data_IF_385602924289
#
_entry.id   IF_385602924289
#
_cell.length_a   1.000
_cell.length_b   1.000
_cell.length_c   1.000
_cell.angle_alpha   90.00
_cell.angle_beta   90.00
_cell.angle_gamma   90.00
#
_symmetry.space_group_name_H-M   'P 1'
#
loop_
_entity.id
_entity.type
_entity.pdbx_description
1 polymer ?
#
# COMPACT_ATOMS: atom_id res chain seq x y z
N UNK A 1 12.72 23.26 -6.75
CA UNK A 1 12.42 22.07 -6.07
C UNK A 1 10.84 21.19 -6.55
N UNK A 2 11.23 20.06 -7.55
CA UNK A 2 9.94 19.11 -7.99
C UNK A 2 9.26 18.68 -6.53
N UNK A 3 8.06 19.11 -6.72
CA UNK A 3 6.95 17.98 -5.65
C UNK A 3 6.76 17.16 -6.19
N UNK A 4 5.74 16.18 -5.18
CA UNK A 4 5.07 14.81 -5.36
C UNK A 4 4.19 15.22 -6.07
N UNK A 5 3.46 16.17 -5.80
CA UNK A 5 2.03 16.16 -6.97
C UNK A 5 2.54 16.61 -8.62
N UNK A 6 3.90 17.01 -8.77
CA UNK A 6 4.64 16.83 -9.98
C UNK A 6 4.83 15.39 -10.40
N UNK A 7 5.49 14.51 -9.97
CA UNK A 7 5.80 13.42 -10.46
C UNK A 7 4.31 12.13 -10.65
N UNK A 8 3.44 12.30 -9.44
CA UNK A 8 2.39 11.65 -9.43
C UNK A 8 3.20 10.07 -9.12
N UNK A 9 1.50 9.48 -8.45
CA UNK A 9 1.96 8.42 -7.89
C UNK A 9 2.73 7.34 -8.41
N UNK A 10 2.62 6.87 -9.65
CA UNK A 10 2.71 6.00 -10.39
C UNK A 10 4.63 6.37 -10.59
N UNK A 11 5.05 7.23 -10.83
CA UNK A 11 6.23 7.42 -10.36
C UNK A 11 7.18 7.67 -9.45
N UNK A 12 6.12 7.89 -8.67
CA UNK A 12 6.70 8.00 -6.97
C UNK A 12 7.09 6.11 -6.77
N UNK A 13 6.03 5.70 -6.78
CA UNK A 13 6.27 4.15 -6.27
C UNK A 13 7.15 3.72 -7.65
N UNK A 14 7.63 3.45 -8.43
CA UNK A 14 9.11 3.13 -9.22
C UNK A 14 10.33 4.20 -8.54
N UNK A 15 10.65 5.04 -8.17
CA UNK A 15 11.59 5.94 -7.49
C UNK A 15 11.68 4.94 -6.14
N UNK A 16 10.39 5.13 -5.37
CA UNK A 16 10.94 4.34 -3.43
C UNK A 16 11.33 2.69 -4.29
N UNK A 17 10.34 2.17 -5.25
CA UNK A 17 10.63 0.66 -5.52
C UNK A 17 12.33 0.44 -5.55
N UNK A 18 13.04 1.45 -6.53
CA UNK A 18 14.53 1.69 -6.98
C UNK A 18 15.49 1.54 -5.74
N UNK A 19 15.21 2.38 -4.78
CA UNK A 19 15.86 2.36 -3.67
C UNK A 19 15.74 1.13 -2.71
N UNK A 20 13.99 0.59 -2.65
CA UNK A 20 14.24 -0.20 -1.87
C UNK A 20 14.42 -2.07 -1.72
N UNK A 21 13.98 -2.10 -3.73
CA UNK A 21 14.15 -3.58 -4.03
C UNK A 21 15.76 -4.13 -3.77
N UNK A 22 15.94 -4.29 -2.60
CA UNK A 22 17.16 -5.17 -2.20
C UNK A 22 16.99 -5.99 -1.62
N UNK A 23 15.92 -6.54 -1.30
CA UNK A 23 15.62 -7.76 -0.73
C UNK A 23 15.35 -8.82 -1.44
N UNK A 24 15.06 -9.87 -0.25
CA UNK A 24 14.71 -11.08 -0.26
C UNK A 24 13.36 -11.78 -0.94
N UNK A 25 12.70 -10.54 -1.29
CA UNK A 25 10.95 -11.24 -1.19
C UNK A 25 10.91 -12.01 -2.74
N UNK A 26 10.32 -12.29 -2.81
CA UNK A 26 9.43 -13.64 -3.02
C UNK A 26 8.86 -12.85 -4.76
N UNK A 27 7.67 -11.98 -4.19
CA UNK A 27 7.36 -11.18 -4.69
C UNK A 27 7.37 -9.93 -4.30
N UNK A 28 7.90 -8.78 -5.32
CA UNK A 28 8.44 -7.51 -4.50
C UNK A 28 7.39 -6.29 -4.54
N UNK A 29 7.96 -5.17 -4.84
CA UNK A 29 6.80 -3.86 -4.50
C UNK A 29 6.28 -3.63 -6.09
N UNK A 30 5.15 -3.83 -6.13
CA UNK A 30 4.71 -3.47 -7.48
C UNK A 30 3.12 -4.33 -7.51
N UNK A 31 3.20 -5.13 -6.66
CA UNK A 31 1.48 -6.21 -7.00
C UNK A 31 0.76 -5.63 -5.63
N UNK A 32 -0.49 -6.35 -5.80
CA UNK A 32 -1.09 -5.94 -4.49
C UNK A 32 -0.73 -6.23 -3.21
N UNK A 33 0.04 -7.15 -3.18
CA UNK A 33 1.13 -7.50 -1.50
C UNK A 33 2.26 -8.16 -1.89
N UNK A 34 3.23 -7.56 -0.81
CA UNK A 34 4.51 -8.28 -1.03
C UNK A 34 4.14 -9.58 -0.48
N UNK A 35 5.43 -10.55 -1.12
CA UNK A 35 5.09 -12.41 -0.68
C UNK A 35 6.25 -12.62 -0.37
N UNK A 36 6.65 -13.42 1.14
CA UNK A 36 7.87 -13.25 1.50
C UNK A 36 7.53 -15.32 1.87
N UNK A 37 8.99 -15.67 1.12
CA UNK A 37 9.22 -17.45 1.09
C UNK A 37 8.91 -17.49 2.74
N UNK A 38 7.93 -18.49 3.09
CA UNK A 38 8.05 -18.89 4.11
C UNK A 38 7.91 -20.42 4.40
N UNK A 39 8.66 -21.53 3.69
CA UNK A 39 9.21 -22.61 3.54
C UNK A 39 8.08 -22.62 2.71
N UNK A 40 7.07 -24.20 3.17
CA UNK A 40 5.74 -24.60 1.68
C UNK A 40 4.98 -23.51 2.02
N UNK A 41 4.66 -22.32 2.42
CA UNK A 41 4.02 -21.24 2.19
C UNK A 41 4.24 -20.24 2.05
N UNK A 42 3.53 -19.25 1.79
CA UNK A 42 4.02 -17.74 1.52
C UNK A 42 3.38 -16.56 2.41
N UNK A 43 4.25 -15.96 3.05
CA UNK A 43 3.63 -15.13 3.91
C UNK A 43 3.40 -13.38 3.14
N UNK A 44 2.03 -13.52 2.94
CA UNK A 44 1.50 -12.41 2.44
C UNK A 44 1.51 -10.89 3.52
N UNK A 45 2.07 -9.79 3.20
CA UNK A 45 2.02 -8.47 3.16
C UNK A 45 1.53 -7.45 3.05
N UNK A 46 0.19 -6.74 3.13
CA UNK A 46 -0.51 -5.30 2.72
C UNK A 46 -0.29 -5.00 3.83
N UNK A 47 -0.64 -3.66 3.26
CA UNK A 47 -0.77 -2.45 4.12
C UNK A 47 -1.47 -1.35 3.46
N UNK A 48 -2.16 -0.75 3.64
CA UNK A 48 -3.50 0.00 3.24
C UNK A 48 -4.14 1.51 4.43
N UNK A 49 -4.13 2.68 3.55
CA UNK A 49 -4.71 4.05 4.02
C UNK A 49 -6.01 4.42 3.67
N UNK A 50 -6.81 4.40 4.78
CA UNK A 50 -8.00 5.36 4.18
C UNK A 50 -7.57 7.47 4.96
N UNK A 51 -8.64 8.07 4.50
CA UNK A 51 -8.54 9.28 4.54
C UNK A 51 -9.34 10.27 5.23
N UNK A 52 -9.85 10.85 6.57
CA UNK A 52 -11.21 11.43 6.34
C UNK A 52 -11.83 12.45 5.00
N UNK A 53 -11.05 12.81 4.97
CA UNK A 53 -10.89 13.96 3.38
C UNK A 53 -11.98 12.88 2.28
N UNK A 54 -11.16 11.72 1.94
CA UNK A 54 -11.38 11.37 0.35
C UNK A 54 -12.39 9.86 0.46
N UNK A 55 -12.22 9.19 1.91
CA UNK A 55 -12.90 8.01 1.94
C UNK A 55 -13.72 8.00 3.31
N UNK A 56 -14.13 8.80 3.95
CA UNK A 56 -15.32 9.20 5.18
C UNK A 56 -15.75 9.60 4.96
N UNK A 57 -17.50 9.41 3.76
CA UNK A 57 -18.64 10.45 3.87
C UNK A 57 -19.01 10.70 5.71
N UNK A 58 -19.25 11.84 6.02
CA UNK A 58 -19.87 12.48 6.97
C UNK A 58 -21.39 11.63 7.70
N UNK A 59 -21.98 11.10 6.59
CA UNK A 59 -22.75 9.48 6.83
C UNK A 59 -22.04 8.44 7.85
N UNK A 60 -20.95 8.18 7.51
CA UNK A 60 -20.24 6.57 7.35
C UNK A 60 -20.03 6.53 9.38
N UNK A 61 -20.67 5.85 10.26
CA UNK A 61 -20.71 5.30 11.43
C UNK A 61 -19.42 5.04 11.75
N UNK A 62 -18.81 4.86 12.80
CA UNK A 62 -17.89 4.37 13.35
C UNK A 62 -17.18 3.10 12.89
N UNK A 63 -18.18 2.23 12.47
CA UNK A 63 -18.42 0.97 12.36
C UNK A 63 -18.11 0.81 11.21
N UNK A 64 -19.17 1.13 9.96
CA UNK A 64 -18.88 1.22 8.33
C UNK A 64 -17.25 1.82 8.64
N UNK A 65 -16.66 2.63 9.25
CA UNK A 65 -15.44 2.94 8.87
C UNK A 65 -14.32 1.93 9.17
N UNK A 66 -14.46 1.53 10.06
CA UNK A 66 -13.91 0.12 11.01
C UNK A 66 -13.95 -1.30 9.87
N UNK A 67 -15.20 -1.37 9.56
CA UNK A 67 -15.48 -2.55 8.87
C UNK A 67 -14.56 -1.99 7.12
N UNK A 68 -14.39 -0.68 6.64
CA UNK A 68 -14.08 -0.37 5.51
C UNK A 68 -12.85 -0.17 5.40
N UNK A 69 -12.11 -0.12 6.67
CA UNK A 69 -10.71 -0.62 6.68
C UNK A 69 -9.81 -1.92 6.63
N UNK A 70 -10.47 -2.53 6.97
CA UNK A 70 -9.97 -4.02 6.72
C UNK A 70 -10.57 -5.22 5.37
N UNK A 71 -11.94 -4.71 4.80
CA UNK A 71 -12.50 -5.42 3.89
C UNK A 71 -11.57 -5.08 2.63
#
# INVERSE_FOLDING_TARGET
MKKLSDLGERKAIRLISNILSKGDEAVGIGDDCAALDFGEEYLLISTDMISKKTHVPEIMTPWQIGWFVVA
#
